data_IF_344446698668
#
_entry.id   IF_344446698668
#
_cell.length_a   1.000
_cell.length_b   1.000
_cell.length_c   1.000
_cell.angle_alpha   90.00
_cell.angle_beta   90.00
_cell.angle_gamma   90.00
#
_symmetry.space_group_name_H-M   'P 1'
#
loop_
_entity.id
_entity.type
_entity.pdbx_description
1 polymer ?
#
# COMPACT_ATOMS: atom_id res chain seq x y z
N UNK A 1 10.87 -15.66 14.99
CA UNK A 1 9.79 -15.22 13.77
C UNK A 1 10.19 -13.73 14.57
N UNK A 2 10.18 -12.83 13.55
CA UNK A 2 10.20 -11.18 13.71
C UNK A 2 9.18 -10.57 14.13
N UNK A 3 8.54 -9.94 15.02
CA UNK A 3 7.34 -8.74 15.08
C UNK A 3 7.71 -7.89 15.21
N UNK A 4 7.51 -6.92 14.02
CA UNK A 4 7.65 -5.54 13.86
C UNK A 4 6.82 -4.93 14.47
N UNK A 5 6.30 -3.86 15.12
CA UNK A 5 5.84 -2.84 15.85
C UNK A 5 5.86 -1.63 14.84
N UNK A 6 4.72 -1.08 14.90
CA UNK A 6 4.73 0.48 14.09
C UNK A 6 3.74 1.21 14.40
N UNK A 7 3.21 0.30 15.80
CA UNK A 7 2.21 1.25 16.30
C UNK A 7 0.43 0.76 15.84
N UNK A 8 -0.39 1.35 15.77
CA UNK A 8 -1.79 0.93 15.09
C UNK A 8 -2.91 0.82 16.06
N UNK A 9 -3.77 0.64 15.36
CA UNK A 9 -5.26 0.19 16.58
C UNK A 9 -5.17 -0.74 17.72
N UNK A 10 -4.05 -2.15 16.86
CA UNK A 10 -4.06 -3.32 17.89
C UNK A 10 -3.11 -2.78 19.15
N UNK A 11 -2.92 -2.15 19.19
CA UNK A 11 -1.76 -1.54 20.23
C UNK A 11 -2.18 -0.51 20.66
N UNK A 12 -3.40 0.48 20.64
CA UNK A 12 -4.20 1.13 20.99
C UNK A 12 -5.30 0.93 22.02
N UNK A 13 -5.63 1.55 23.05
CA UNK A 13 -6.71 1.69 23.97
C UNK A 13 -7.01 3.13 24.22
N UNK A 14 -8.32 3.20 23.63
CA UNK A 14 -8.96 4.40 24.06
C UNK A 14 -9.27 5.24 24.98
N UNK A 15 -9.20 6.44 25.87
CA UNK A 15 -8.42 7.36 26.52
C UNK A 15 -10.22 8.00 27.04
N UNK A 16 -10.47 8.28 28.43
CA UNK A 16 -11.63 8.81 28.51
C UNK A 16 -12.44 10.12 27.56
N UNK A 17 -11.61 10.63 26.59
CA UNK A 17 -12.14 11.31 25.39
C UNK A 17 -12.81 10.79 24.46
N UNK A 18 -12.43 9.25 24.70
CA UNK A 18 -12.73 8.22 23.37
C UNK A 18 -11.76 7.93 22.10
N UNK A 19 -10.68 9.25 22.75
CA UNK A 19 -9.31 8.94 21.38
C UNK A 19 -8.33 7.90 21.84
N UNK A 20 -8.34 6.83 20.53
CA UNK A 20 -7.66 5.77 20.82
C UNK A 20 -5.88 6.33 20.47
N UNK A 21 -5.12 5.79 21.21
CA UNK A 21 -3.83 6.20 21.72
C UNK A 21 -3.41 5.04 21.52
N UNK A 22 -1.83 4.84 21.34
CA UNK A 22 -1.05 3.51 21.39
C UNK A 22 -0.38 3.20 22.89
N UNK A 23 -0.84 2.18 23.31
CA UNK A 23 -0.30 1.49 25.05
C UNK A 23 -0.67 0.24 24.84
N UNK A 24 0.13 -0.27 24.23
CA UNK A 24 0.70 -1.77 24.28
C UNK A 24 1.91 -1.63 23.45
N UNK A 25 2.84 -2.07 24.24
CA UNK A 25 4.45 -2.41 23.13
C UNK A 25 3.91 -4.25 22.44
N UNK A 26 4.47 -4.16 21.40
CA UNK A 26 4.66 -5.46 20.94
C UNK A 26 4.95 -6.65 21.78
N UNK A 27 6.00 -6.44 22.76
CA UNK A 27 6.65 -7.72 23.77
C UNK A 27 4.78 -7.82 24.29
N UNK A 28 3.81 -6.95 24.69
CA UNK A 28 2.70 -7.17 25.83
C UNK A 28 1.98 -8.28 25.10
N UNK A 29 1.90 -7.85 23.23
CA UNK A 29 0.45 -8.17 22.70
C UNK A 29 1.26 -9.65 22.17
N UNK A 30 2.33 -9.83 22.74
CA UNK A 30 2.96 -11.47 22.68
C UNK A 30 2.92 -12.04 23.74
N UNK A 31 3.00 -11.85 24.79
CA UNK A 31 2.82 -12.20 26.17
C UNK A 31 1.42 -13.12 25.99
N UNK A 32 0.78 -12.70 25.47
CA UNK A 32 -0.98 -13.31 25.74
C UNK A 32 -0.80 -14.50 24.72
N UNK A 33 0.09 -14.53 23.95
CA UNK A 33 -0.19 -15.65 22.65
C UNK A 33 0.56 -16.92 23.14
N UNK A 34 0.99 -16.96 24.25
CA UNK A 34 2.29 -17.94 24.39
C UNK A 34 1.62 -19.24 24.60
N UNK A 35 1.07 -19.94 23.88
CA UNK A 35 0.88 -21.42 23.36
C UNK A 35 1.39 -21.43 22.27
N UNK A 36 2.35 -22.78 22.49
CA UNK A 36 3.24 -23.61 21.43
C UNK A 36 4.51 -22.85 20.50
N UNK A 37 5.57 -22.92 21.56
CA UNK A 37 7.34 -23.20 20.58
C UNK A 37 7.49 -22.46 19.54
N UNK A 38 6.98 -21.12 19.18
CA UNK A 38 7.51 -20.60 18.31
C UNK A 38 8.50 -18.86 18.95
N UNK A 39 9.03 -19.28 19.02
CA UNK A 39 10.67 -18.31 19.72
C UNK A 39 9.91 -16.91 18.86
N UNK A 40 9.44 -15.62 19.41
CA UNK A 40 9.51 -14.35 19.07
C UNK A 40 10.47 -13.66 18.96
N UNK A 41 11.17 -12.47 17.97
CA UNK A 41 11.86 -11.47 18.39
C UNK A 41 10.59 -10.19 17.95
N UNK A 42 10.47 -9.33 19.20
CA UNK A 42 9.77 -7.79 19.61
C UNK A 42 11.06 -7.32 18.61
N UNK A 43 10.59 -6.23 17.43
CA UNK A 43 11.45 -5.51 17.15
C UNK A 43 10.04 -4.09 17.20
N UNK A 44 10.39 -3.09 17.97
CA UNK A 44 9.88 -2.14 18.40
C UNK A 44 10.41 -0.85 17.08
N UNK A 45 9.92 -0.72 16.49
CA UNK A 45 10.08 0.08 15.27
C UNK A 45 9.64 1.82 15.54
N UNK A 46 8.42 2.00 15.70
CA UNK A 46 7.84 2.92 15.94
C UNK A 46 6.40 2.18 16.65
N UNK A 47 5.77 4.27 17.11
CA UNK A 47 4.52 4.00 17.33
C UNK A 47 3.54 5.18 16.91
N UNK A 48 3.17 4.99 15.64
CA UNK A 48 2.63 6.37 15.09
C UNK A 48 1.43 5.79 14.47
N UNK A 49 0.09 6.53 14.38
CA UNK A 49 -1.12 6.13 13.69
C UNK A 49 -0.97 6.71 12.40
N UNK A 50 -1.03 5.07 11.61
CA UNK A 50 -1.09 5.12 9.88
C UNK A 50 -1.48 6.43 9.03
N UNK A 51 -2.61 7.22 9.75
CA UNK A 51 -2.73 8.56 8.98
C UNK A 51 -1.88 9.51 8.90
N UNK A 52 -0.81 9.59 9.84
CA UNK A 52 -0.03 10.02 10.04
C UNK A 52 1.62 9.83 9.29
N UNK A 53 1.44 8.47 8.98
CA UNK A 53 2.84 7.87 8.43
C UNK A 53 2.96 9.16 7.19
N UNK A 54 4.47 9.14 6.77
CA UNK A 54 5.07 9.79 5.74
C UNK A 54 5.84 8.66 4.79
N UNK A 55 5.99 8.85 3.70
CA UNK A 55 6.82 8.00 2.52
C UNK A 55 8.07 7.78 3.10
N UNK A 56 8.80 8.31 4.29
CA UNK A 56 9.93 8.02 5.11
C UNK A 56 9.78 7.42 6.08
N UNK A 57 8.67 7.66 6.70
CA UNK A 57 7.89 5.96 7.57
C UNK A 57 7.75 5.10 6.89
N UNK A 58 7.12 5.02 6.01
CA UNK A 58 6.95 3.54 5.29
C UNK A 58 8.53 2.75 4.55
N UNK A 59 9.61 3.82 4.39
CA UNK A 59 10.67 3.20 3.89
C UNK A 59 11.72 2.44 4.89
N UNK A 60 11.21 3.55 6.19
CA UNK A 60 11.47 2.69 7.40
C UNK A 60 11.15 0.97 7.84
N UNK A 61 9.96 1.39 7.99
CA UNK A 61 9.12 -0.25 7.80
C UNK A 61 9.85 -0.91 6.92
N UNK A 62 9.77 -0.61 5.81
CA UNK A 62 10.11 -1.82 4.71
C UNK A 62 12.01 -1.88 4.98
N UNK A 63 12.84 -0.82 4.99
CA UNK A 63 14.44 -1.09 5.76
C UNK A 63 14.11 -2.45 6.67
N UNK A 64 13.25 -1.97 7.87
CA UNK A 64 13.24 -3.38 9.22
C UNK A 64 12.66 -3.88 8.54
N UNK A 65 11.73 -4.75 7.52
CA UNK A 65 11.66 -6.00 6.94
C UNK A 65 12.83 -6.27 6.33
N UNK A 66 14.04 -5.51 5.66
CA UNK A 66 14.75 -6.11 4.99
C UNK A 66 15.88 -6.66 5.71
N UNK A 67 15.82 -5.98 6.97
CA UNK A 67 17.14 -6.75 8.17
C UNK A 67 16.59 -7.87 8.72
N UNK A 68 15.24 -8.24 9.16
CA UNK A 68 14.59 -9.29 9.55
C UNK A 68 14.56 -10.30 8.90
N UNK A 69 14.36 -10.03 7.50
CA UNK A 69 14.85 -11.17 6.08
C UNK A 69 16.05 -12.04 6.20
N UNK A 70 17.22 -10.71 5.99
CA UNK A 70 18.90 -11.28 5.98
C UNK A 70 19.30 -12.18 7.26
N UNK A 71 18.38 -11.66 8.38
CA UNK A 71 18.82 -12.49 9.75
C UNK A 71 18.41 -14.34 9.43
N UNK A 72 19.45 -15.00 9.65
CA UNK A 72 19.29 -16.15 9.34
C UNK A 72 18.65 -16.67 10.50
N UNK A 73 18.36 -16.26 11.96
CA UNK A 73 17.93 -16.97 12.94
C UNK A 73 16.02 -16.85 12.75
N UNK A 74 15.67 -15.40 12.01
CA UNK A 74 14.31 -15.52 11.48
C UNK A 74 14.25 -16.28 10.50
N UNK A 75 12.74 -17.10 10.46
CA UNK A 75 12.22 -17.58 9.54
C UNK A 75 10.67 -17.02 8.79
N UNK A 76 10.48 -16.57 9.60
CA UNK A 76 9.65 -14.99 8.55
C UNK A 76 9.06 -13.79 9.87
N UNK A 77 8.58 -13.19 9.18
CA UNK A 77 8.00 -11.76 9.73
C UNK A 77 6.80 -11.44 9.66
N UNK A 78 6.16 -10.81 11.07
CA UNK A 78 4.95 -10.27 11.04
C UNK A 78 5.39 -8.76 11.34
N UNK A 79 4.91 -8.09 10.64
CA UNK A 79 4.21 -6.39 10.13
C UNK A 79 3.16 -6.18 11.31
N UNK A 80 3.06 -5.77 12.76
CA UNK A 80 1.86 -5.08 13.09
C UNK A 80 1.64 -3.37 12.52
N UNK A 81 0.56 -3.22 12.25
CA UNK A 81 0.90 -2.02 11.27
C UNK A 81 -0.84 -1.27 12.02
N UNK A 82 -0.81 0.22 11.61
CA UNK A 82 -2.30 0.87 11.71
C UNK A 82 -3.42 0.64 10.28
N UNK A 83 -4.60 0.38 10.47
CA UNK A 83 -5.42 -0.09 9.15
C UNK A 83 -5.36 0.86 8.11
N UNK A 84 -4.91 2.44 7.76
CA UNK A 84 -5.27 3.39 7.38
C UNK A 84 -4.25 3.56 6.19
N UNK A 85 -3.36 3.16 6.46
CA UNK A 85 -1.91 3.20 5.44
C UNK A 85 -1.32 1.86 5.14
N UNK A 86 -2.42 0.70 5.79
CA UNK A 86 -1.48 -0.17 5.85
C UNK A 86 -1.58 -1.02 3.63
N UNK A 87 -2.45 -0.72 3.15
CA UNK A 87 -2.10 -1.35 1.56
C UNK A 87 -0.85 -0.37 0.78
N UNK A 88 -0.98 0.70 1.14
CA UNK A 88 0.37 1.51 0.86
C UNK A 88 2.13 1.22 1.21
N UNK A 89 1.75 0.80 2.51
CA UNK A 89 2.84 0.17 3.19
C UNK A 89 3.36 -1.17 2.86
N UNK A 90 2.41 -2.01 2.58
CA UNK A 90 2.96 -3.75 2.37
C UNK A 90 2.97 -3.41 1.06
N UNK A 91 2.60 -2.76 -0.14
CA UNK A 91 2.90 -2.51 -0.86
C UNK A 91 4.52 -2.14 -1.60
N UNK A 92 4.70 -1.37 -0.64
CA UNK A 92 6.34 -0.66 -0.26
C UNK A 92 7.26 -1.91 -0.20
N UNK A 93 7.25 -3.08 0.73
CA UNK A 93 7.62 -3.96 1.13
C UNK A 93 7.88 -4.88 -0.03
N UNK A 94 6.34 -5.32 -0.42
CA UNK A 94 6.46 -6.49 -1.86
C UNK A 94 7.29 -5.61 -2.64
N UNK A 95 7.43 -4.43 -3.25
CA UNK A 95 8.35 -3.95 -4.18
C UNK A 95 9.71 -3.76 -4.16
N UNK A 96 9.97 -3.44 -2.86
CA UNK A 96 11.70 -3.46 -2.61
C UNK A 96 12.54 -4.67 -2.28
N UNK A 97 11.94 -5.70 -1.68
CA UNK A 97 12.46 -7.13 -0.96
C UNK A 97 11.95 -8.54 -2.07
N UNK A 98 13.36 -8.79 -2.27
CA UNK A 98 13.44 -10.42 -2.29
C UNK A 98 12.54 -11.42 -1.58
N UNK A 99 11.82 -11.97 -1.44
CA UNK A 99 10.75 -12.71 -0.34
C UNK A 99 11.47 -14.13 -0.32
N UNK A 100 12.91 -14.15 0.39
CA UNK A 100 13.46 -15.52 1.09
C UNK A 100 12.61 -16.13 2.03
N UNK A 101 11.18 -15.75 2.91
CA UNK A 101 10.81 -15.90 4.20
C UNK A 101 9.56 -15.25 4.42
N UNK A 102 8.85 -16.03 4.43
CA UNK A 102 6.95 -15.58 4.55
C UNK A 102 7.36 -13.82 5.23
N UNK A 103 6.08 -12.58 4.92
CA UNK A 103 6.07 -11.83 5.03
C UNK A 103 4.70 -11.18 5.31
N UNK A 104 4.26 -11.42 6.65
CA UNK A 104 3.02 -10.61 7.03
C UNK A 104 2.09 -9.70 7.84
N UNK A 105 1.71 -8.81 6.65
CA UNK A 105 1.65 -7.85 7.63
C UNK A 105 -0.46 -8.08 8.01
N UNK A 106 -0.58 -7.28 9.45
CA UNK A 106 -1.78 -7.54 10.15
C UNK A 106 -1.72 -6.07 11.28
N UNK A 107 -3.23 -6.08 11.68
CA UNK A 107 -3.31 -5.08 12.73
C UNK A 107 -4.27 -5.34 13.28
N UNK A 108 -5.61 -4.53 13.73
CA UNK A 108 -6.80 -4.82 13.99
C UNK A 108 -8.06 -2.86 13.84
N UNK A 109 -9.01 -3.48 13.85
CA UNK A 109 -9.83 -2.86 13.16
C UNK A 109 -10.51 -2.27 14.25
N UNK A 110 -10.64 -2.91 15.64
CA UNK A 110 -11.42 -2.37 16.86
C UNK A 110 -9.90 -2.27 17.88
N UNK A 111 -10.13 -1.08 19.07
CA UNK A 111 -9.12 -1.08 19.51
C UNK A 111 -9.82 -2.26 20.64
N UNK A 112 -8.56 -2.34 21.68
CA UNK A 112 -8.12 -3.51 22.21
C UNK A 112 -9.26 -3.35 23.14
N UNK A 113 -9.62 -2.60 23.91
CA UNK A 113 -10.60 -1.99 24.61
C UNK A 113 -12.10 -2.27 24.09
N UNK A 114 -12.40 -2.15 23.08
CA UNK A 114 -13.52 -3.32 22.24
C UNK A 114 -13.84 -4.16 22.94
N UNK A 115 -15.50 -4.71 22.72
CA UNK A 115 -15.71 -6.11 22.82
C UNK A 115 -15.71 -7.01 21.70
N UNK A 116 -15.56 -6.18 20.48
CA UNK A 116 -15.73 -6.81 19.60
C UNK A 116 -13.90 -6.69 18.75
N UNK A 117 -12.70 -6.01 19.52
CA UNK A 117 -11.15 -6.84 19.17
C UNK A 117 -11.17 -7.64 18.26
N UNK A 118 -10.28 -7.79 17.42
CA UNK A 118 -10.30 -8.36 16.27
C UNK A 118 -8.80 -8.75 16.15
N UNK A 119 -7.68 -7.60 16.91
CA UNK A 119 -6.55 -7.73 17.50
C UNK A 119 -5.79 -9.04 17.58
N UNK A 120 -6.21 -9.84 18.65
CA UNK A 120 -5.27 -11.10 19.02
C UNK A 120 -5.56 -12.02 17.93
N UNK A 121 -6.99 -12.40 17.63
CA UNK A 121 -7.28 -13.75 16.58
C UNK A 121 -6.62 -12.92 15.24
N UNK A 122 -6.23 -11.78 14.76
CA UNK A 122 -5.80 -11.55 13.61
C UNK A 122 -3.85 -11.69 13.69
N UNK A 123 -3.60 -11.49 14.92
CA UNK A 123 -2.42 -11.47 15.18
C UNK A 123 -1.65 -13.24 15.03
N UNK A 124 -2.65 -14.06 16.04
CA UNK A 124 -2.65 -14.78 16.11
C UNK A 124 -2.55 -15.76 14.52
N UNK A 125 -3.28 -15.46 13.55
CA UNK A 125 -3.25 -15.64 11.87
C UNK A 125 -2.29 -15.81 11.64
N UNK A 126 -1.58 -14.15 11.42
CA UNK A 126 -0.74 -13.80 10.98
C UNK A 126 0.57 -14.59 11.45
N UNK A 127 0.56 -15.14 12.42
CA UNK A 127 1.96 -15.85 13.43
C UNK A 127 1.60 -17.50 13.04
N UNK A 128 0.67 -17.90 12.56
CA UNK A 128 0.69 -19.26 11.59
C UNK A 128 1.01 -18.62 10.37
N UNK A 129 0.81 -17.81 9.48
CA UNK A 129 0.99 -17.04 7.94
C UNK A 129 2.45 -17.63 8.04
N UNK A 130 2.93 -16.50 8.82
CA UNK A 130 4.34 -16.62 9.16
C UNK A 130 5.41 -17.26 9.08
N UNK A 131 4.62 -18.83 9.99
CA UNK A 131 5.34 -19.91 10.46
C UNK A 131 5.24 -21.06 9.35
N UNK A 132 4.60 -20.44 8.01
CA UNK A 132 4.48 -21.39 6.83
C UNK A 132 5.00 -21.14 5.50
N UNK A 133 6.04 -22.05 5.39
CA UNK A 133 7.50 -21.46 4.82
C UNK A 133 6.84 -20.97 3.45
N UNK A 134 6.00 -22.03 2.96
CA UNK A 134 5.32 -21.72 1.50
C UNK A 134 4.68 -20.45 1.25
N UNK A 135 4.10 -19.91 2.12
CA UNK A 135 3.28 -18.45 2.31
C UNK A 135 4.42 -17.27 1.07
N UNK A 136 5.49 -17.19 1.18
CA UNK A 136 6.78 -16.58 0.71
C UNK A 136 6.68 -16.89 -0.84
N UNK A 137 6.00 -17.68 -1.48
CA UNK A 137 5.87 -17.99 -3.17
C UNK A 137 4.84 -16.79 -3.50
N UNK A 138 3.62 -16.26 -2.24
CA UNK A 138 2.70 -15.71 -2.90
C UNK A 138 2.98 -14.02 -2.83
N UNK A 139 4.07 -13.32 -2.37
CA UNK A 139 4.28 -12.06 -2.25
C UNK A 139 4.01 -11.67 -0.60
N UNK A 140 4.06 -10.31 -0.49
CA UNK A 140 3.29 -10.28 0.86
C UNK A 140 2.38 -10.04 0.91
N UNK A 141 1.80 -10.97 1.95
CA UNK A 141 0.38 -10.69 2.66
C UNK A 141 -0.09 -10.34 3.58
N UNK A 142 -1.53 -9.96 3.55
CA UNK A 142 -2.35 -9.63 4.70
C UNK A 142 -3.15 -10.25 5.08
N UNK A 143 -3.34 -10.36 6.45
CA UNK A 143 -3.53 -11.45 7.89
C UNK A 143 -4.45 -10.43 8.53
N UNK A 144 -6.19 -10.49 8.03
CA UNK A 144 -6.95 -9.70 8.70
C UNK A 144 -8.45 -10.65 8.32
N UNK A 145 -9.37 -9.60 9.26
CA UNK A 145 -10.70 -10.41 9.21
C UNK A 145 -11.15 -11.88 8.91
N UNK A 146 -10.66 -13.03 9.11
CA UNK A 146 -9.68 -14.29 9.06
C UNK A 146 -9.77 -14.70 7.86
N UNK A 147 -9.25 -13.50 6.99
CA UNK A 147 -8.39 -13.62 5.59
C UNK A 147 -7.42 -13.89 5.20
N UNK A 148 -6.37 -14.30 4.56
CA UNK A 148 -5.08 -14.23 4.29
C UNK A 148 -4.78 -13.70 2.17
N UNK A 149 -4.79 -12.82 2.51
CA UNK A 149 -4.65 -11.93 1.10
C UNK A 149 -3.02 -11.27 0.77
N UNK A 150 -2.95 -11.41 -0.60
CA UNK A 150 -1.97 -11.02 -1.40
C UNK A 150 -2.00 -9.28 -1.26
N UNK A 151 -1.04 -8.59 -1.01
CA UNK A 151 -0.89 -7.21 -1.13
C UNK A 151 -0.84 -6.57 -2.18
N UNK A 152 -1.02 -7.32 -3.48
CA UNK A 152 -0.95 -6.54 -4.80
C UNK A 152 -2.59 -6.13 -4.98
N UNK A 153 -2.84 -4.87 -5.48
CA UNK A 153 -4.64 -4.66 -5.45
C UNK A 153 -5.10 -4.51 -3.98
N UNK A 154 -4.37 -4.77 -3.21
CA UNK A 154 -5.23 -4.81 -1.52
C UNK A 154 -5.70 -3.47 -1.67
N UNK A 155 -6.74 -3.32 -1.10
CA UNK A 155 -7.58 -1.92 -0.53
C UNK A 155 -8.02 -1.66 0.89
N UNK A 156 -8.42 -0.92 1.91
CA UNK A 156 -9.33 -0.96 2.65
C UNK A 156 -10.26 -0.49 2.13
N UNK A 157 -11.49 -1.26 2.33
CA UNK A 157 -12.79 -1.51 1.83
C UNK A 157 -14.30 -0.90 3.05
N UNK A 158 -13.99 -1.13 4.15
CA UNK A 158 -14.58 -0.77 5.28
C UNK A 158 -13.94 -0.09 6.49
N UNK A 159 -14.39 0.98 6.83
CA UNK A 159 -14.28 1.95 7.98
C UNK A 159 -14.61 1.53 9.45
N UNK A 160 -15.56 0.62 9.67
CA UNK A 160 -16.16 -0.15 10.80
C UNK A 160 -16.53 -1.27 10.38
N UNK A 161 -15.89 -2.13 9.61
CA UNK A 161 -16.31 -3.81 9.61
C UNK A 161 -14.90 -4.37 9.92
N UNK A 162 -15.08 -5.28 10.98
CA UNK A 162 -13.65 -6.39 10.87
C UNK A 162 -13.69 -7.31 9.68
N UNK A 163 -14.29 -6.98 8.80
CA UNK A 163 -13.46 -7.66 7.37
C UNK A 163 -13.42 -6.67 6.73
N UNK A 164 -12.34 -5.43 6.74
CA UNK A 164 -12.28 -4.70 6.27
C UNK A 164 -11.37 -4.15 5.29
N UNK A 165 -10.84 -5.05 4.59
CA UNK A 165 -9.70 -5.30 3.23
C UNK A 165 -9.99 -6.39 2.30
N UNK A 166 -9.73 -5.74 1.30
CA UNK A 166 -10.61 -6.79 -0.27
C UNK A 166 -8.96 -6.47 -1.10
N UNK A 167 -9.64 -7.07 -2.36
CA UNK A 167 -8.74 -6.75 -3.70
C UNK A 167 -9.48 -6.22 -5.06
N UNK A 168 -9.05 -5.26 -5.09
CA UNK A 168 -9.27 -4.38 -6.61
C UNK A 168 -9.59 -5.30 -7.83
N UNK A 169 -8.84 -6.19 -7.97
CA UNK A 169 -8.26 -7.43 -8.93
C UNK A 169 -8.31 -8.78 -8.23
N UNK A 170 -7.71 -9.37 -9.74
CA UNK A 170 -7.65 -10.51 -8.94
C UNK A 170 -6.21 -11.10 -7.90
N UNK A 171 -6.62 -12.45 -7.41
CA UNK A 171 -5.89 -12.83 -6.49
C UNK A 171 -3.74 -13.10 -6.77
N UNK A 172 -3.83 -13.27 -7.96
CA UNK A 172 -2.83 -13.30 -8.77
C UNK A 172 -1.61 -11.89 -7.92
N UNK A 173 -0.97 -11.95 -7.20
CA UNK A 173 0.29 -11.49 -6.96
C UNK A 173 1.79 -11.27 -7.71
N UNK A 174 1.85 -9.98 -8.37
CA UNK A 174 2.92 -10.53 -9.14
C UNK A 174 4.21 -10.62 -8.46
N UNK A 175 5.27 -11.23 -8.74
CA UNK A 175 6.40 -11.88 -7.90
C UNK A 175 7.15 -10.45 -7.92
N UNK A 176 7.67 -9.80 -6.84
CA UNK A 176 8.50 -8.80 -6.31
C UNK A 176 9.17 -8.63 -7.26
N UNK A 177 9.48 -7.21 -7.67
CA UNK A 177 10.83 -6.69 -8.79
C UNK A 177 11.44 -6.26 -8.15
N UNK A 178 11.88 -6.37 -6.96
CA UNK A 178 12.88 -5.98 -6.35
C UNK A 178 13.64 -4.19 -6.49
N UNK A 179 12.78 -3.34 -6.26
CA UNK A 179 12.63 -2.06 -6.86
C UNK A 179 13.57 -0.95 -5.62
N UNK A 180 15.24 -1.84 -5.23
CA UNK A 180 15.44 -1.80 -3.77
C UNK A 180 15.91 0.04 -4.09
N UNK A 181 15.92 0.64 -4.31
CA UNK A 181 15.76 2.51 -4.08
C UNK A 181 15.06 2.73 -3.42
N UNK A 182 15.51 3.83 -2.61
CA UNK A 182 14.70 4.51 -1.13
C UNK A 182 14.07 5.37 -2.01
N UNK A 183 12.68 5.70 -1.60
CA UNK A 183 11.74 6.29 -1.89
C UNK A 183 11.14 7.26 -1.22
N UNK A 184 11.94 7.96 -0.08
CA UNK A 184 12.09 8.67 0.85
C UNK A 184 11.66 9.95 0.28
N UNK A 185 12.59 10.51 -0.39
CA UNK A 185 12.80 12.17 -0.86
C UNK A 185 11.49 12.24 -2.45
N UNK A 186 11.07 10.89 -2.77
CA UNK A 186 10.05 10.81 -4.04
C UNK A 186 8.44 11.28 -3.95
N UNK A 187 8.34 12.76 -4.30
CA UNK A 187 7.03 13.28 -3.91
C UNK A 187 5.96 12.61 -5.07
N UNK A 188 4.88 12.28 -4.82
CA UNK A 188 3.92 11.76 -5.58
C UNK A 188 2.39 12.14 -5.19
N UNK A 189 2.15 13.25 -5.78
CA UNK A 189 0.70 13.65 -5.02
C UNK A 189 -0.21 12.82 -6.21
N UNK A 190 -1.67 12.44 -5.20
CA UNK A 190 -3.11 12.20 -5.82
C UNK A 190 -3.88 13.24 -5.90
N UNK A 191 -4.25 13.28 -7.25
CA UNK A 191 -5.60 14.61 -8.15
C UNK A 191 -6.71 13.93 -8.03
N UNK A 192 -7.36 14.18 -7.53
CA UNK A 192 -9.36 13.40 -6.96
C UNK A 192 -9.70 14.24 -8.56
N UNK A 193 -10.33 13.29 -9.33
CA UNK A 193 -11.26 14.03 -11.22
C UNK A 193 -12.92 13.98 -10.49
N UNK A 194 -13.21 15.15 -10.80
CA UNK A 194 -14.79 14.86 -10.51
C UNK A 194 -15.45 15.53 -11.83
N UNK A 195 -16.94 15.47 -11.58
CA UNK A 195 -17.68 16.28 -13.01
C UNK A 195 -16.99 17.69 -12.75
N UNK A 196 -16.77 18.59 -13.67
CA UNK A 196 -16.10 20.01 -13.19
C UNK A 196 -14.93 20.44 -12.83
N UNK A 197 -14.30 19.66 -12.57
CA UNK A 197 -13.14 19.72 -11.82
C UNK A 197 -11.93 20.32 -13.68
N UNK A 198 -11.24 21.22 -12.49
CA UNK A 198 -10.43 22.19 -13.65
C UNK A 198 -9.11 21.82 -13.37
N UNK A 199 -8.22 22.20 -14.07
CA UNK A 199 -6.51 21.69 -13.80
C UNK A 199 -5.99 22.26 -12.59
N UNK A 200 -6.35 22.75 -11.56
CA UNK A 200 -5.68 23.91 -10.51
C UNK A 200 -5.30 22.71 -9.80
N UNK A 201 -5.90 21.60 -9.54
CA UNK A 201 -4.81 20.57 -8.64
C UNK A 201 -3.65 19.92 -9.57
N UNK A 202 -3.65 19.80 -10.38
CA UNK A 202 -2.60 18.99 -11.33
C UNK A 202 -1.33 20.22 -11.17
N UNK A 203 -1.94 21.42 -11.93
CA UNK A 203 -1.12 22.68 -11.67
C UNK A 203 -0.08 22.95 -10.48
N UNK A 204 -1.26 23.16 -9.31
CA UNK A 204 -0.83 23.29 -8.02
C UNK A 204 0.61 21.94 -7.87
N UNK A 205 0.54 20.86 -7.80
CA UNK A 205 1.17 19.42 -8.00
C UNK A 205 2.74 19.60 -8.88
N UNK A 206 2.46 20.33 -9.69
CA UNK A 206 3.50 20.60 -10.72
C UNK A 206 4.37 21.82 -9.79
N UNK A 207 3.47 22.68 -9.73
CA UNK A 207 4.77 24.08 -9.07
C UNK A 207 5.02 23.44 -7.40
N UNK A 208 4.70 22.77 -7.20
CA UNK A 208 4.48 22.02 -5.31
C UNK A 208 6.24 21.09 -5.67
N UNK A 209 6.60 20.85 -7.16
CA UNK A 209 7.44 19.73 -7.03
C UNK A 209 7.54 18.42 -7.46
N UNK A 210 6.19 17.99 -7.48
CA UNK A 210 5.79 16.69 -7.49
C UNK A 210 6.53 16.13 -8.92
N UNK A 211 7.03 14.80 -8.31
CA UNK A 211 8.05 14.22 -9.03
C UNK A 211 7.06 12.97 -10.08
N UNK A 212 5.99 12.42 -9.63
CA UNK A 212 4.72 11.96 -10.57
C UNK A 212 3.78 12.41 -9.91
N UNK A 213 2.44 12.33 -10.71
CA UNK A 213 0.94 12.42 -10.22
C UNK A 213 0.17 11.16 -10.38
N UNK A 214 -0.64 10.77 -9.52
CA UNK A 214 -1.61 9.92 -10.10
C UNK A 214 -3.00 10.85 -9.91
N UNK A 215 -3.66 10.24 -10.89
CA UNK A 215 -5.36 10.40 -11.02
C UNK A 215 -6.03 9.59 -10.41
N UNK A 216 -7.04 9.92 -9.44
CA UNK A 216 -8.26 9.18 -8.55
C UNK A 216 -9.41 9.36 -9.65
N UNK A 217 -9.29 8.68 -11.13
CA UNK A 217 -9.96 8.90 -12.40
C UNK A 217 -11.86 8.78 -12.13
N UNK A 218 -12.48 9.40 -12.77
CA UNK A 218 -13.64 8.84 -12.46
C UNK A 218 -13.74 7.12 -13.62
N UNK A 219 -15.20 6.49 -13.42
CA UNK A 219 -15.11 4.86 -13.87
C UNK A 219 -13.75 4.03 -14.22
N UNK A 220 -13.39 4.07 -15.75
CA UNK A 220 -12.69 3.38 -16.16
C UNK A 220 -11.42 3.54 -16.71
N UNK A 221 -11.01 5.13 -15.31
CA UNK A 221 -9.82 6.18 -15.56
C UNK A 221 -10.15 6.87 -17.09
N UNK A 222 -11.22 7.78 -16.71
CA UNK A 222 -11.50 8.98 -17.55
C UNK A 222 -11.80 10.34 -17.03
N UNK A 223 -11.84 11.25 -17.73
CA UNK A 223 -11.54 12.77 -17.23
C UNK A 223 -12.43 13.78 -18.01
N UNK A 224 -11.45 14.70 -18.33
CA UNK A 224 -12.20 15.76 -19.48
C UNK A 224 -11.21 16.54 -19.83
N UNK A 225 -11.40 17.41 -21.23
CA UNK A 225 -10.54 17.85 -21.86
C UNK A 225 -9.61 18.87 -20.88
N UNK A 226 -9.80 19.46 -20.26
CA UNK A 226 -8.82 20.63 -19.23
C UNK A 226 -7.58 19.72 -18.57
N UNK A 227 -8.17 18.52 -17.76
CA UNK A 227 -7.41 17.41 -17.60
C UNK A 227 -6.69 16.72 -18.57
N UNK A 228 -6.78 16.36 -19.65
CA UNK A 228 -5.66 15.98 -20.77
C UNK A 228 -4.95 17.39 -21.30
N UNK A 229 -5.60 18.60 -21.06
CA UNK A 229 -4.47 19.79 -21.40
C UNK A 229 -3.52 19.75 -20.74
N UNK A 230 -3.67 19.63 -19.34
CA UNK A 230 -2.48 19.39 -17.84
C UNK A 230 -1.62 18.17 -18.22
N UNK A 231 -2.53 17.14 -18.60
CA UNK A 231 -1.09 15.94 -18.90
C UNK A 231 0.04 16.49 -19.61
N UNK A 232 -0.23 17.20 -20.99
CA UNK A 232 0.85 17.74 -22.41
C UNK A 232 1.53 18.77 -21.20
N UNK A 233 1.04 19.50 -20.28
CA UNK A 233 1.78 20.00 -19.45
C UNK A 233 2.60 19.40 -18.40
N UNK A 234 2.31 18.45 -18.02
CA UNK A 234 2.90 17.22 -16.92
C UNK A 234 4.32 16.92 -17.97
N UNK A 235 3.63 16.05 -19.23
CA UNK A 235 4.43 15.78 -20.40
C UNK A 235 6.22 16.97 -20.83
N UNK A 236 5.40 17.94 -20.88
CA UNK A 236 6.76 19.25 -21.46
C UNK A 236 7.61 19.48 -19.63
N UNK A 237 6.88 19.35 -18.56
CA UNK A 237 7.73 19.20 -17.47
C UNK A 237 8.69 17.69 -16.84
N UNK A 238 8.76 16.91 -17.70
CA UNK A 238 8.94 15.45 -17.71
C UNK A 238 8.58 14.51 -16.28
N UNK A 239 7.31 15.11 -16.13
CA UNK A 239 6.33 15.00 -14.37
C UNK A 239 5.15 13.64 -15.29
N UNK A 240 6.02 12.18 -14.81
CA UNK A 240 4.70 11.27 -15.28
C UNK A 240 3.40 11.60 -14.66
N UNK A 241 2.31 10.78 -15.41
CA UNK A 241 1.07 10.47 -15.02
C UNK A 241 0.68 9.24 -15.01
N UNK A 242 0.06 8.60 -13.79
CA UNK A 242 -0.39 7.61 -14.08
C UNK A 242 -2.26 8.15 -13.66
N UNK A 243 -2.81 7.18 -14.40
CA UNK A 243 -4.51 7.52 -14.17
C UNK A 243 -4.97 5.66 -13.69
N UNK A 244 -5.44 5.71 -12.13
CA UNK A 244 -6.29 5.20 -11.61
C UNK A 244 -7.27 5.47 -11.70
N UNK A 245 -8.15 5.09 -10.85
CA UNK A 245 -9.39 5.01 -10.69
C UNK A 245 -10.72 5.16 -8.87
N UNK A 246 -10.92 6.03 -8.56
CA UNK A 246 -11.79 5.87 -7.28
C UNK A 246 -12.63 5.02 -7.48
N UNK A 247 -12.87 3.80 -8.33
CA UNK A 247 -14.18 2.81 -8.56
C UNK A 247 -13.47 1.80 -7.69
N UNK A 248 -13.43 0.83 -6.47
CA UNK A 248 -12.86 0.22 -5.96
C UNK A 248 -12.60 -1.34 -6.54
N UNK A 249 -13.39 -1.72 -7.40
CA UNK A 249 -13.22 -2.70 -7.76
C UNK A 249 -13.23 -3.32 -9.49
N UNK A 250 -12.37 -4.05 -10.03
CA UNK A 250 -12.36 -4.20 -11.29
C UNK A 250 -11.05 -3.52 -12.17
N UNK A 251 -11.24 -4.22 -13.26
CA UNK A 251 -9.76 -3.80 -14.36
C UNK A 251 -10.08 -2.43 -14.79
N UNK A 252 -8.91 -1.49 -15.09
CA UNK A 252 -9.30 -0.23 -16.14
C UNK A 252 -8.59 -0.44 -16.86
N UNK A 253 -9.64 0.08 -18.45
CA UNK A 253 -9.17 -0.01 -19.48
C UNK A 253 -9.75 1.33 -20.28
N UNK A 254 -8.51 1.61 -20.91
CA UNK A 254 -8.53 3.13 -21.32
C UNK A 254 -9.44 3.05 -23.19
N UNK A 255 -10.61 2.92 -22.41
CA UNK A 255 -11.27 2.60 -24.35
C UNK A 255 -12.13 3.93 -24.64
N UNK A 256 -12.44 4.62 -23.47
CA UNK A 256 -13.27 6.16 -24.25
C UNK A 256 -11.81 7.42 -24.94
N UNK A 257 -12.50 7.76 -25.94
CA UNK A 257 -12.14 9.11 -26.58
C UNK A 257 -12.87 9.97 -26.50
N UNK A 258 -12.48 10.91 -27.37
CA UNK A 258 -13.74 12.32 -27.33
C UNK A 258 -13.34 13.44 -26.75
N UNK A 259 -12.53 13.63 -26.22
CA UNK A 259 -12.19 14.67 -25.47
C UNK A 259 -11.55 14.85 -23.83
N UNK A 260 -11.90 13.69 -23.25
CA UNK A 260 -11.35 13.62 -21.83
C UNK A 260 -11.00 11.94 -21.21
N UNK A 261 -11.80 11.27 -22.42
CA UNK A 261 -11.47 9.64 -21.94
C UNK A 261 -9.94 9.13 -22.16
N UNK A 262 -9.82 7.91 -20.67
CA UNK A 262 -8.47 7.41 -21.00
C UNK A 262 -7.64 7.20 -21.87
N UNK A 263 -8.39 6.70 -23.33
CA UNK A 263 -8.23 6.35 -24.04
C UNK A 263 -7.54 8.20 -25.04
N UNK A 264 -7.48 9.44 -24.75
CA UNK A 264 -7.36 10.64 -25.15
C UNK A 264 -6.19 10.95 -23.73
N UNK A 265 -6.63 10.56 -22.84
CA UNK A 265 -5.34 10.77 -21.38
C UNK A 265 -3.54 9.89 -22.25
N UNK A 266 -4.20 8.20 -22.53
CA UNK A 266 -2.89 7.77 -22.70
C UNK A 266 -2.53 8.20 -24.38
N UNK A 267 -3.03 9.10 -24.99
CA UNK A 267 -2.72 9.62 -26.40
C UNK A 267 -1.83 10.52 -26.15
N UNK A 268 -1.97 11.11 -25.05
CA UNK A 268 -1.26 12.25 -24.24
C UNK A 268 -0.10 11.77 -23.88
N UNK A 269 0.52 10.80 -23.34
CA UNK A 269 1.49 10.09 -22.56
C UNK A 269 0.93 9.50 -21.18
N UNK A 270 0.10 10.23 -20.60
CA UNK A 270 -0.60 8.77 -19.19
C UNK A 270 -0.19 7.67 -19.54
N UNK A 271 0.46 7.13 -18.36
CA UNK A 271 0.51 5.87 -17.95
C UNK A 271 -1.11 5.36 -16.85
N UNK A 272 -1.81 3.72 -17.72
CA UNK A 272 -2.96 3.66 -17.01
C UNK A 272 -2.97 2.35 -15.83
N UNK A 273 -3.34 2.86 -14.65
CA UNK A 273 -3.08 1.30 -14.17
C UNK A 273 -4.19 0.36 -14.39
N UNK A 274 -3.66 -0.99 -14.23
CA UNK A 274 -4.78 -1.68 -14.42
C UNK A 274 -5.31 -2.31 -13.20
N UNK A 275 -4.87 -2.69 -12.10
CA UNK A 275 -5.70 -2.92 -11.43
C UNK A 275 -5.32 -2.34 -9.76
N UNK A 276 -4.24 -1.30 -9.56
CA UNK A 276 -3.65 -0.38 -8.58
C UNK A 276 -4.46 0.53 -8.49
N UNK A 277 -5.38 1.12 -7.03
CA UNK A 277 -5.99 1.74 -6.87
C UNK A 277 -4.96 3.41 -6.23
N UNK A 278 -5.39 4.05 -6.27
CA UNK A 278 -4.59 5.40 -6.24
C UNK A 278 -3.38 5.15 -5.01
N UNK A 279 -3.83 5.13 -3.91
CA UNK A 279 -2.55 4.96 -2.98
C UNK A 279 -1.65 3.82 -3.13
N UNK A 280 -1.95 2.66 -3.57
CA UNK A 280 -0.71 1.58 -4.01
C UNK A 280 -0.31 2.37 -5.36
N UNK A 281 -0.77 2.84 -6.31
CA UNK A 281 -0.49 3.20 -7.31
C UNK A 281 0.61 4.82 -7.33
N UNK A 282 0.17 5.00 -6.04
CA UNK A 282 1.30 6.00 -5.79
C UNK A 282 2.80 5.56 -5.35
N UNK A 283 2.60 4.41 -4.90
CA UNK A 283 3.92 3.70 -4.00
C UNK A 283 4.45 2.99 -4.98
N UNK A 284 3.99 2.35 -6.35
CA UNK A 284 4.58 1.80 -7.41
C UNK A 284 4.93 3.01 -8.26
N UNK A 285 4.43 3.95 -8.44
CA UNK A 285 5.31 5.49 -9.44
C UNK A 285 6.19 5.84 -8.88
N UNK A 286 5.86 5.99 -7.05
CA UNK A 286 7.64 6.44 -6.24
C UNK A 286 8.64 5.34 -6.79
N UNK A 287 8.25 4.22 -6.61
CA UNK A 287 9.58 2.73 -6.74
C UNK A 287 10.01 3.15 -7.62
N UNK A 288 9.12 2.89 -9.26
CA UNK A 288 9.63 3.05 -10.39
C UNK A 288 10.44 4.02 -10.42
N UNK A 289 9.94 5.43 -10.24
CA UNK A 289 11.11 6.72 -10.28
C UNK A 289 12.27 6.75 -9.79
N UNK A 290 12.30 6.28 -8.21
CA UNK A 290 13.28 5.72 -7.97
C UNK A 290 14.54 4.90 -8.43
N UNK A 291 14.06 3.82 -8.87
CA UNK A 291 14.76 2.95 -10.37
C UNK A 291 15.17 3.59 -11.13
N UNK A 292 15.10 4.87 -12.13
CA UNK A 292 15.22 5.55 -13.04
C UNK A 292 14.65 4.57 -13.89
N UNK A 293 13.11 4.43 -13.80
CA UNK A 293 12.73 3.33 -14.63
C UNK A 293 12.09 4.02 -15.77
N UNK A 294 12.08 3.91 -17.59
CA UNK A 294 11.47 4.37 -18.78
C UNK A 294 10.51 4.20 -18.45
N UNK A 295 9.44 5.07 -19.49
CA UNK A 295 8.34 5.23 -19.58
C UNK A 295 7.32 3.91 -20.14
N UNK A 296 8.16 3.13 -20.53
CA UNK A 296 7.77 1.59 -21.21
C UNK A 296 7.73 0.63 -19.90
N UNK A 297 8.48 0.91 -18.94
CA UNK A 297 8.90 -0.38 -17.89
C UNK A 297 8.07 0.06 -17.08
N UNK A 298 8.02 1.77 -16.62
CA UNK A 298 6.73 1.65 -16.02
C UNK A 298 4.62 1.67 -16.65
N UNK A 299 4.94 1.41 -17.85
CA UNK A 299 3.51 1.05 -18.00
C UNK A 299 3.44 -0.45 -18.32
N UNK A 300 4.64 -1.25 -18.22
CA UNK A 300 4.78 -2.86 -18.14
C UNK A 300 4.53 -2.91 -16.68
N UNK A 301 4.56 -2.08 -15.58
CA UNK A 301 4.59 -2.44 -13.98
C UNK A 301 3.03 -2.04 -14.18
N UNK A 302 2.27 -1.20 -14.49
CA UNK A 302 0.97 -0.43 -14.11
C UNK A 302 0.45 -1.68 -14.82
N UNK A 303 0.40 -2.30 -16.07
CA UNK A 303 0.13 -3.50 -16.39
C UNK A 303 0.19 -4.83 -16.24
N UNK A 304 -0.09 -4.75 -14.39
CA UNK A 304 0.37 -5.93 -14.16
C UNK A 304 1.55 -6.86 -14.08
N UNK A 305 2.87 -6.49 -14.79
CA UNK A 305 3.65 -7.02 -15.45
C UNK A 305 3.65 -8.05 -16.39
N UNK A 306 2.24 -8.02 -16.79
CA UNK A 306 2.02 -8.61 -17.83
C UNK A 306 2.32 -7.88 -19.97
N UNK A 307 2.77 -8.97 -20.54
CA UNK A 307 2.97 -8.21 -21.70
C UNK A 307 1.64 -7.60 -22.33
#
# INVERSE_FOLDING_TARGET
MAVIATGGTIASQRDETGAAKPSLSGENLLSGLGGDGASVKPVELMAKDSSSLTISDMQAISDAVGVELADPAVNGVVVLHGTDAMEETSLLVHLQHRLGKPVIFTGAQFTADNPLSDGPANLQAAIAAAATPTNREKGVLLSFGGKLLPVWGLYKRSADDPDAFDLAGPSDCPQSPEFSAPVDAIRIDIVAIYPGCEATHIDASLDAGAKGIVLCALGSGNANAGVVDALRRCRERHVPVVVSSRVPEGHLVAGYGGGGGGHDMGAVGAIHSRTLRPGQARILLASLIAASAGHRDMARAFNDFRD
#
